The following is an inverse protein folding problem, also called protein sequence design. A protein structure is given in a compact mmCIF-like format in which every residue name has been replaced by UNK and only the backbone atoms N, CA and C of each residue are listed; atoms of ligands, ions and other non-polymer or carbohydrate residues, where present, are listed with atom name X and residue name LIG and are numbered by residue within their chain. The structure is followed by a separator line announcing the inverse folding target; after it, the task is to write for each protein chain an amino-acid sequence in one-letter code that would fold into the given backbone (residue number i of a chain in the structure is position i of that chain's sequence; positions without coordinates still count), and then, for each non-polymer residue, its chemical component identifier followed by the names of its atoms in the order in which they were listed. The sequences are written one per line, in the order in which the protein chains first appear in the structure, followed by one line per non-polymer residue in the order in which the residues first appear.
data_IF_263407780369
#
_entry.id   IF_263407780369
#
_cell.length_a   1.000
_cell.length_b   1.000
_cell.length_c   1.000
_cell.angle_alpha   90.00
_cell.angle_beta   90.00
_cell.angle_gamma   90.00
#
_symmetry.space_group_name_H-M   'P 1'
#
loop_
_entity.id
_entity.type
_entity.pdbx_description
1 polymer ?
#
# COMPACT_ATOMS: atom_id res chain seq x y z
N UNK A 1 19.26 -16.05 -7.59
CA UNK A 1 19.91 -15.52 -6.30
C UNK A 1 20.90 -16.68 -6.36
N UNK A 2 22.33 -15.68 -6.12
CA UNK A 2 23.26 -16.49 -6.00
C UNK A 2 23.73 -17.16 -5.00
N UNK A 3 24.17 -18.00 -4.20
CA UNK A 3 24.27 -18.11 -2.53
C UNK A 3 25.74 -17.56 -2.46
N UNK A 4 25.06 -16.62 -1.07
CA UNK A 4 26.10 -16.18 -0.97
C UNK A 4 25.79 -14.36 -0.76
N UNK A 5 25.00 -14.27 -2.11
CA UNK A 5 24.65 -12.32 -1.83
C UNK A 5 23.35 -12.32 -0.69
N UNK A 6 24.25 -11.42 -0.01
CA UNK A 6 22.90 -11.05 1.33
C UNK A 6 22.28 -9.69 0.65
N UNK A 7 21.04 -9.99 0.11
CA UNK A 7 19.93 -9.54 -0.11
C UNK A 7 19.18 -8.80 0.84
N UNK A 8 18.60 -7.11 0.95
CA UNK A 8 18.03 -6.57 2.00
C UNK A 8 16.76 -5.70 0.88
N UNK A 9 15.66 -5.82 1.60
CA UNK A 9 14.34 -4.69 1.05
C UNK A 9 14.94 -3.36 1.46
N UNK A 10 15.13 -2.27 0.55
CA UNK A 10 15.71 -1.03 0.52
C UNK A 10 14.15 0.09 0.37
N UNK A 11 13.24 -0.72 -0.52
CA UNK A 11 11.68 0.26 -0.38
C UNK A 11 10.22 -1.24 -0.59
N UNK A 12 9.64 -0.87 -0.43
CA UNK A 12 8.52 -1.36 -0.86
C UNK A 12 7.26 -0.59 -1.23
N UNK A 13 6.17 -0.88 -2.72
CA UNK A 13 5.21 0.00 -2.72
C UNK A 13 4.36 -1.18 -3.41
N UNK A 14 3.13 -0.76 -2.31
CA UNK A 14 1.76 -1.86 -1.96
C UNK A 14 0.89 -1.46 -2.69
N UNK A 15 0.10 -2.04 -4.50
CA UNK A 15 -0.51 -1.66 -5.29
C UNK A 15 -2.06 -2.66 -5.00
N UNK A 16 -2.45 -2.33 -3.96
CA UNK A 16 -4.27 -2.35 -3.15
C UNK A 16 -4.72 -2.00 -4.70
N UNK A 17 -5.63 -3.72 -5.42
CA UNK A 17 -6.92 -2.93 -5.97
C UNK A 17 -8.36 -3.24 -5.26
N UNK A 18 -8.84 -1.74 -4.72
CA UNK A 18 -10.14 -1.75 -4.13
C UNK A 18 -11.38 -1.66 -4.83
N UNK A 19 -12.42 -2.48 -4.86
CA UNK A 19 -13.86 -2.20 -5.50
C UNK A 19 -14.33 -1.35 -4.57
N UNK A 20 -15.01 -0.41 -5.03
CA UNK A 20 -16.01 0.51 -4.65
C UNK A 20 -17.81 -0.07 -5.16
N UNK A 21 -18.53 0.13 -4.26
CA UNK A 21 -19.91 0.09 -3.99
C UNK A 21 -20.58 0.96 -5.12
N UNK A 22 -20.09 2.33 -4.80
CA UNK A 22 -20.10 3.78 -5.47
C UNK A 22 -19.01 3.93 -6.09
N UNK A 23 -19.02 4.56 -7.34
CA UNK A 23 -17.97 5.37 -7.42
C UNK A 23 -17.70 6.68 -7.26
N UNK A 24 -18.64 7.24 -7.02
CA UNK A 24 -18.35 8.86 -6.26
C UNK A 24 -17.50 8.44 -4.90
N UNK A 25 -17.85 7.27 -4.09
CA UNK A 25 -16.35 7.30 -2.95
C UNK A 25 -14.80 7.11 -3.43
N UNK A 26 -14.15 7.64 -4.49
CA UNK A 26 -13.04 6.99 -4.72
C UNK A 26 -12.51 8.48 -4.08
N UNK A 27 -12.87 9.60 -4.14
CA UNK A 27 -11.90 10.79 -3.30
C UNK A 27 -11.82 10.38 -2.07
N UNK A 28 -13.55 9.84 -1.03
CA UNK A 28 -13.15 9.35 -0.06
C UNK A 28 -11.94 8.28 0.23
N UNK A 29 -12.35 6.97 -0.48
CA UNK A 29 -11.39 5.81 -0.24
C UNK A 29 -9.82 6.14 -0.18
N UNK A 30 -9.73 7.19 -1.08
CA UNK A 30 -8.45 7.74 -1.38
C UNK A 30 -7.90 8.48 -0.08
N UNK A 31 -8.43 9.48 0.53
CA UNK A 31 -8.32 10.06 1.86
C UNK A 31 -8.22 9.32 3.13
N UNK A 32 -8.98 7.92 2.91
CA UNK A 32 -9.34 7.26 4.38
C UNK A 32 -7.57 6.13 3.90
N UNK A 33 -7.32 5.94 2.63
CA UNK A 33 -6.36 4.97 2.29
C UNK A 33 -5.28 5.56 3.07
N UNK A 34 -5.01 7.14 3.10
CA UNK A 34 -3.82 7.94 3.49
C UNK A 34 -3.51 7.67 5.44
N UNK A 35 -5.00 8.03 5.85
CA UNK A 35 -5.16 7.41 7.31
C UNK A 35 -4.93 5.95 7.19
N UNK A 36 -4.91 5.01 6.67
CA UNK A 36 -5.16 4.12 6.77
C UNK A 36 -3.60 3.58 7.09
N UNK A 37 -2.94 3.92 5.94
CA UNK A 37 -1.59 3.47 5.67
C UNK A 37 -0.50 4.53 6.82
N UNK A 38 -0.87 5.63 7.94
CA UNK A 38 -0.33 5.65 9.03
C UNK A 38 -0.43 4.58 10.17
N UNK A 39 -1.40 4.28 10.27
CA UNK A 39 -2.25 2.95 10.72
C UNK A 39 -1.40 1.73 10.94
N UNK A 40 -0.67 1.57 9.63
CA UNK A 40 -0.64 0.06 8.74
C UNK A 40 0.20 -0.73 9.35
N UNK A 41 0.10 -1.88 10.32
CA UNK A 41 1.00 -2.98 10.37
C UNK A 41 2.44 -2.72 10.12
N UNK A 42 2.49 -2.86 8.75
CA UNK A 42 3.04 -3.51 7.89
C UNK A 42 3.80 -2.50 7.93
N UNK A 43 3.28 -1.30 7.75
CA UNK A 43 4.49 0.04 7.09
C UNK A 43 5.16 0.39 8.30
N UNK A 44 4.20 0.00 9.69
CA UNK A 44 5.01 0.82 10.78
C UNK A 44 6.10 -0.41 11.33
N UNK A 45 5.91 -1.98 11.23
CA UNK A 45 6.65 -2.82 12.02
C UNK A 45 8.12 -3.02 11.31
N UNK A 46 8.24 -1.96 9.69
CA UNK A 46 9.38 -2.40 8.51
C UNK A 46 10.34 -1.14 9.28
N UNK A 47 11.67 -1.82 8.87
CA UNK A 47 12.83 -0.56 8.84
C UNK A 47 13.26 0.29 8.00
N UNK A 48 12.21 0.35 7.12
CA UNK A 48 12.64 0.61 5.18
C UNK A 48 11.14 1.30 4.87
N UNK A 49 11.24 2.46 3.85
CA UNK A 49 9.99 2.77 3.50
C UNK A 49 8.96 1.75 3.09
N UNK A 50 7.78 1.72 3.29
CA UNK A 50 6.52 1.29 2.29
C UNK A 50 5.87 2.53 2.20
N UNK A 51 5.53 2.54 0.58
CA UNK A 51 4.75 3.41 -0.33
C UNK A 51 3.06 2.10 -0.62
N UNK A 52 2.09 3.34 -1.14
CA UNK A 52 1.56 3.00 -1.66
C UNK A 52 0.76 3.89 -2.90
N UNK A 53 0.15 2.52 -3.71
CA UNK A 53 -0.55 3.67 -4.89
C UNK A 53 -1.92 2.52 -5.08
N UNK A 54 -2.98 2.90 -4.39
CA UNK A 54 -4.39 2.26 -5.04
C UNK A 54 -4.77 2.47 -6.00
N UNK A 55 -5.62 1.58 -6.34
CA UNK A 55 -6.46 1.36 -7.72
C UNK A 55 -7.83 1.61 -7.34
N UNK A 56 -9.06 2.01 -7.52
CA UNK A 56 -10.16 1.79 -7.51
C UNK A 56 -11.11 1.75 -8.65
N UNK A 57 -11.45 0.33 -8.34
CA UNK A 57 -12.76 0.30 -9.29
C UNK A 57 -14.07 -0.25 -8.63
N UNK A 58 -15.08 0.44 -9.54
CA UNK A 58 -16.31 -0.22 -9.30
C UNK A 58 -16.77 -1.02 -9.49
N UNK A 59 -17.90 -2.43 -8.80
CA UNK A 59 -18.75 -3.39 -9.41
C UNK A 59 -19.78 -3.34 -10.10
#
# INVERSE_FOLDING_TARGET
MVEGERGHFTQITLKPLVTLRDPADAARAEALHHHAHDACFIANSLNFPVSFVPRFVSR
#
